data_IF_423775110341
#
_entry.id   IF_423775110341
#
_cell.length_a   1.000
_cell.length_b   1.000
_cell.length_c   1.000
_cell.angle_alpha   90.00
_cell.angle_beta   90.00
_cell.angle_gamma   90.00
#
_symmetry.space_group_name_H-M   'P 1'
#
loop_
_entity.id
_entity.type
_entity.pdbx_description
1 polymer ?
#
# COMPACT_ATOMS: atom_id res chain seq x y z
N UNK A 1 -7.37 -6.86 7.80
CA UNK A 1 -6.48 -6.26 6.07
C UNK A 1 -7.12 -6.25 5.21
N UNK A 2 -7.42 -4.96 4.67
CA UNK A 2 -8.44 -4.85 3.49
C UNK A 2 -7.50 -4.29 2.46
N UNK A 3 -8.10 -4.77 1.13
CA UNK A 3 -7.35 -4.54 -0.04
C UNK A 3 -8.28 -4.70 -0.95
N UNK A 4 -8.71 -3.51 -1.40
CA UNK A 4 -9.68 -3.28 -2.78
C UNK A 4 -9.14 -2.63 -3.80
N UNK A 5 -9.28 -2.43 -5.15
CA UNK A 5 -9.31 -2.34 -6.15
C UNK A 5 -7.41 -1.85 -5.93
N UNK A 6 -6.37 -3.10 -5.54
CA UNK A 6 -4.82 -2.77 -5.53
C UNK A 6 -4.91 -4.20 -6.45
N UNK A 7 -3.38 -4.05 -6.36
CA UNK A 7 -2.30 -5.03 -6.92
C UNK A 7 -1.13 -5.14 -6.01
N UNK A 8 -1.03 -6.23 -5.06
CA UNK A 8 0.26 -6.36 -4.51
C UNK A 8 1.15 -7.77 -5.05
N UNK A 9 2.51 -7.33 -5.04
CA UNK A 9 3.51 -8.63 -5.43
C UNK A 9 4.49 -8.37 -4.77
N UNK A 10 4.93 -9.80 -4.37
CA UNK A 10 5.98 -9.78 -3.38
C UNK A 10 6.22 -8.76 -1.93
N UNK A 11 5.56 -8.18 -1.33
CA UNK A 11 5.07 -7.80 -0.59
C UNK A 11 4.39 -8.28 0.61
N UNK A 12 4.96 -7.80 2.17
CA UNK A 12 5.11 -7.92 3.43
C UNK A 12 3.74 -7.46 3.74
N UNK A 13 2.32 -7.57 4.14
CA UNK A 13 1.35 -6.65 4.64
C UNK A 13 1.05 -6.91 6.30
N UNK A 14 0.77 -6.63 7.16
CA UNK A 14 0.91 -6.75 8.59
C UNK A 14 -0.39 -6.17 9.24
N UNK A 15 -1.18 -6.90 10.07
CA UNK A 15 -2.38 -6.54 10.34
C UNK A 15 -2.59 -5.26 10.34
N UNK A 16 -4.24 -4.89 10.95
CA UNK A 16 -5.13 -3.60 10.78
C UNK A 16 -4.32 -3.11 9.75
N UNK A 17 -4.12 -3.65 8.46
CA UNK A 17 -3.63 -2.59 7.00
C UNK A 17 -4.87 -2.17 6.50
N UNK A 18 -5.29 -1.04 5.53
CA UNK A 18 -6.14 -0.67 4.85
C UNK A 18 -5.62 -0.01 3.21
N UNK A 19 -5.77 -0.87 2.20
CA UNK A 19 -5.10 -0.54 0.84
C UNK A 19 -6.12 -0.52 -0.10
N UNK A 20 -6.43 1.26 -0.14
CA UNK A 20 -7.65 0.87 -1.47
C UNK A 20 -7.34 2.15 -2.66
N UNK A 21 -7.70 1.57 -3.99
CA UNK A 21 -7.89 2.79 -4.70
C UNK A 21 -6.44 2.67 -5.48
N UNK A 22 -5.94 1.68 -5.27
CA UNK A 22 -3.94 2.25 -6.24
C UNK A 22 -3.92 1.49 -7.23
N UNK A 23 -4.25 2.37 -7.85
CA UNK A 23 -4.13 1.63 -9.50
C UNK A 23 -2.93 0.97 -9.96
N UNK A 24 -2.26 0.77 -9.02
CA UNK A 24 -0.39 0.62 -9.74
C UNK A 24 -0.11 -0.60 -8.75
N UNK A 25 0.36 -1.42 -9.30
CA UNK A 25 1.51 -2.48 -8.14
C UNK A 25 2.07 -2.32 -7.36
N UNK A 26 1.66 -2.55 -5.91
CA UNK A 26 2.48 -2.39 -4.85
C UNK A 26 3.63 -3.40 -5.13
N UNK A 27 5.11 -3.51 -5.49
CA UNK A 27 6.11 -4.17 -5.50
C UNK A 27 7.08 -4.66 -4.04
N UNK A 28 7.43 -5.26 -3.85
CA UNK A 28 8.94 -5.21 -2.74
C UNK A 28 8.46 -4.75 -1.63
N UNK A 29 7.79 -4.74 -1.04
CA UNK A 29 7.01 -3.20 0.05
C UNK A 29 6.89 -4.61 1.34
N UNK A 30 7.06 -3.30 2.47
CA UNK A 30 6.85 -3.77 3.60
C UNK A 30 6.10 -3.06 4.57
N UNK A 31 4.86 -3.38 4.81
CA UNK A 31 3.64 -2.57 5.20
C UNK A 31 3.30 -3.04 6.89
N UNK A 32 3.84 -1.78 7.80
CA UNK A 32 3.45 -2.17 9.09
C UNK A 32 2.14 -2.46 9.94
N UNK A 33 2.08 -2.74 10.78
CA UNK A 33 0.71 -2.47 11.44
C UNK A 33 -0.38 -1.56 11.60
N UNK A 34 -1.29 -1.36 11.15
CA UNK A 34 -2.17 -0.08 11.10
C UNK A 34 -2.05 0.77 9.81
N UNK A 35 -1.11 0.23 8.75
CA UNK A 35 -0.78 1.61 7.58
C UNK A 35 -1.75 1.42 6.72
N UNK A 36 -2.36 2.61 6.17
CA UNK A 36 -3.24 2.93 5.51
C UNK A 36 -2.48 3.53 3.96
N UNK A 37 -3.04 2.99 3.27
CA UNK A 37 -2.25 3.03 1.96
C UNK A 37 -3.64 3.95 0.79
N UNK A 38 -4.43 5.23 0.41
CA UNK A 38 -4.59 5.23 -0.55
C UNK A 38 -4.35 6.10 -2.14
N UNK A 39 -4.73 5.26 -2.96
CA UNK A 39 -4.61 5.78 -4.23
C UNK A 39 -4.91 7.19 -4.79
N UNK A 40 -4.76 8.09 -5.75
CA UNK A 40 -5.25 8.92 -6.43
C UNK A 40 -5.07 8.46 -8.01
N UNK A 41 -5.79 9.39 -8.97
CA UNK A 41 -5.86 9.51 -10.69
C UNK A 41 -4.19 10.27 -11.11
N UNK A 42 -3.51 10.26 -10.20
CA UNK A 42 -1.93 10.52 -10.74
C UNK A 42 -0.54 9.77 -10.83
N UNK A 43 0.37 9.37 -12.09
CA UNK A 43 1.21 8.87 -12.45
C UNK A 43 2.22 8.64 -11.70
N UNK A 44 2.67 7.49 -11.07
CA UNK A 44 3.94 6.92 -10.80
C UNK A 44 4.69 5.53 -11.12
N UNK A 45 5.16 5.13 -11.75
CA UNK A 45 5.59 3.77 -12.40
C UNK A 45 5.05 2.76 -11.75
N UNK A 46 6.01 2.54 -10.50
CA UNK A 46 5.65 1.36 -8.83
C UNK A 46 6.15 2.43 -7.86
N UNK A 47 5.72 1.35 -6.82
CA UNK A 47 5.62 1.95 -5.51
C UNK A 47 6.31 1.01 -4.72
N UNK A 48 7.63 1.39 -4.29
CA UNK A 48 8.59 0.23 -3.61
C UNK A 48 8.15 1.30 -1.75
N UNK A 49 7.36 0.69 -0.90
CA UNK A 49 7.21 1.12 0.30
C UNK A 49 7.91 0.74 1.29
N UNK A 50 8.44 0.90 2.28
CA UNK A 50 8.52 0.22 3.86
C UNK A 50 8.04 1.30 4.37
N UNK A 51 6.75 1.10 5.36
CA UNK A 51 6.36 1.46 5.94
C UNK A 51 6.15 0.99 7.33
N UNK A 52 6.45 2.23 8.11
CA UNK A 52 6.52 1.62 9.94
C UNK A 52 5.38 1.28 10.33
N UNK A 53 4.56 1.19 11.64
CA UNK A 53 3.32 0.96 12.44
C UNK A 53 2.99 2.24 11.92
N UNK A 54 1.25 2.19 12.39
CA UNK A 54 1.17 3.20 12.16
C UNK A 54 1.21 4.67 11.56
N UNK A 55 1.72 4.09 10.04
CA UNK A 55 2.06 4.88 8.68
C UNK A 55 0.84 5.18 7.69
N UNK A 56 0.30 6.26 7.38
CA UNK A 56 -0.27 6.84 6.25
C UNK A 56 0.11 7.14 4.60
N UNK A 57 0.01 7.02 3.68
CA UNK A 57 0.14 7.67 2.45
C UNK A 57 -0.85 7.76 1.93
N UNK A 58 -0.53 8.81 0.80
CA UNK A 58 -1.42 9.32 0.09
C UNK A 58 -0.59 9.90 -1.29
N UNK A 59 -1.29 9.09 -2.24
CA UNK A 59 -0.47 8.70 -3.37
C UNK A 59 -1.46 9.56 -4.75
#
# INVERSE_FOLDING_TARGET
>A
VILEDCEVENSIVMDECSITGVEKRIDSSILGKGVSVKGSQKRPASLNLILGDMSRVEL
#
